data_IF_983013310081
#
_entry.id   IF_983013310081
#
_cell.length_a   1.000
_cell.length_b   1.000
_cell.length_c   1.000
_cell.angle_alpha   90.00
_cell.angle_beta   90.00
_cell.angle_gamma   90.00
#
_symmetry.space_group_name_H-M   'P 1'
#
loop_
_entity.id
_entity.type
_entity.pdbx_description
1 polymer ?
#
# COMPACT_ATOMS: atom_id res chain seq x y z
N UNK A 1 -16.56 2.69 -5.80
CA UNK A 1 -15.19 2.55 -5.13
C UNK A 1 -15.41 1.68 -4.13
N UNK A 2 -15.11 0.28 -3.45
CA UNK A 2 -15.80 -0.41 -2.55
C UNK A 2 -15.02 0.37 -1.25
N UNK A 3 -16.25 1.12 -0.04
CA UNK A 3 -15.69 1.47 1.14
C UNK A 3 -16.58 0.19 1.82
N UNK A 4 -15.23 -0.36 2.37
CA UNK A 4 -15.64 -1.89 2.99
C UNK A 4 -15.79 -0.96 4.18
N UNK A 5 -16.67 -1.99 5.22
CA UNK A 5 -16.93 -1.74 6.79
C UNK A 5 -15.48 -1.90 7.63
N UNK A 6 -14.67 -2.93 6.97
CA UNK A 6 -13.80 -3.54 8.10
C UNK A 6 -12.17 -2.53 7.07
N UNK A 7 -11.47 -2.66 7.76
CA UNK A 7 -9.97 -1.77 6.99
C UNK A 7 -9.44 -3.26 6.33
N UNK A 8 -9.01 -2.81 4.68
CA UNK A 8 -8.79 -3.24 3.73
C UNK A 8 -7.26 -3.87 4.32
N UNK A 9 -6.97 -5.20 3.62
CA UNK A 9 -5.52 -5.86 4.23
C UNK A 9 -4.49 -4.69 3.21
N UNK A 10 -3.46 -4.11 4.03
CA UNK A 10 -1.67 -3.48 4.07
C UNK A 10 -1.16 -3.96 3.14
N UNK A 11 -0.09 -3.42 2.88
CA UNK A 11 1.00 -3.89 2.01
C UNK A 11 1.74 -4.69 3.07
N UNK A 12 2.20 -4.41 3.94
CA UNK A 12 2.92 -5.35 5.03
C UNK A 12 2.25 -6.30 5.38
N UNK A 13 1.01 -6.41 5.71
CA UNK A 13 -0.15 -7.67 5.78
C UNK A 13 0.16 -8.44 4.24
N UNK A 14 -0.09 -8.03 2.91
CA UNK A 14 0.35 -8.82 2.02
C UNK A 14 1.87 -9.68 2.14
N UNK A 15 2.39 -8.86 1.49
CA UNK A 15 3.78 -9.09 1.78
C UNK A 15 4.38 -9.97 2.98
N UNK A 16 3.91 -9.73 3.90
CA UNK A 16 4.23 -11.15 4.84
C UNK A 16 3.58 -12.30 4.85
N UNK A 17 2.11 -12.30 4.71
CA UNK A 17 1.29 -13.44 4.77
C UNK A 17 1.33 -14.52 3.16
N UNK A 18 1.39 -13.19 2.29
CA UNK A 18 1.30 -14.00 1.02
C UNK A 18 2.38 -13.80 0.04
N UNK A 19 3.73 -13.47 0.40
CA UNK A 19 4.69 -13.80 -0.10
C UNK A 19 6.17 -13.95 0.65
N UNK A 20 6.04 -13.58 1.62
CA UNK A 20 7.53 -13.67 2.60
C UNK A 20 7.17 -15.30 3.32
N UNK A 21 6.30 -15.56 3.88
CA UNK A 21 5.85 -16.29 4.73
C UNK A 21 5.90 -17.98 3.98
N UNK A 22 5.10 -17.90 2.63
CA UNK A 22 4.61 -19.05 1.88
C UNK A 22 6.15 -19.51 0.90
N UNK A 23 6.56 -18.27 0.73
CA UNK A 23 8.09 -19.03 0.48
C UNK A 23 9.21 -18.83 1.27
N UNK A 24 9.26 -18.70 2.24
CA UNK A 24 10.24 -19.00 3.37
C UNK A 24 11.45 -18.08 3.16
N UNK A 25 10.84 -16.87 2.61
CA UNK A 25 12.01 -15.72 2.54
C UNK A 25 11.89 -14.65 3.76
N UNK A 26 13.33 -14.51 3.95
CA UNK A 26 13.54 -13.75 5.15
C UNK A 26 13.82 -11.83 4.26
N UNK A 27 13.33 -11.13 5.09
CA UNK A 27 13.31 -9.63 4.62
C UNK A 27 14.70 -9.11 4.23
N UNK A 28 15.98 -10.10 4.47
CA UNK A 28 17.23 -9.71 4.12
C UNK A 28 17.46 -10.27 2.63
N UNK A 29 17.00 -11.53 2.22
CA UNK A 29 16.64 -11.90 1.24
C UNK A 29 16.21 -10.90 0.18
N UNK A 30 14.77 -10.55 0.35
CA UNK A 30 14.18 -9.75 -0.13
C UNK A 30 14.95 -8.16 -0.55
N UNK A 31 15.41 -7.85 0.32
CA UNK A 31 15.93 -6.56 0.22
C UNK A 31 16.99 -6.76 -0.94
N UNK A 32 17.78 -7.84 -0.38
CA UNK A 32 18.70 -8.05 -1.78
C UNK A 32 18.38 -7.86 -3.33
N UNK A 33 16.83 -8.96 -3.25
CA UNK A 33 16.31 -9.46 -4.41
C UNK A 33 16.08 -8.00 -5.03
N UNK A 34 15.53 -6.94 -4.34
CA UNK A 34 15.03 -5.14 -4.87
C UNK A 34 16.28 -4.56 -4.65
N UNK A 35 17.46 -4.71 -4.34
CA UNK A 35 18.37 -4.17 -4.55
C UNK A 35 18.33 -2.40 -3.73
N UNK A 36 17.85 -2.71 -2.71
CA UNK A 36 17.45 -1.86 -1.31
C UNK A 36 17.90 -2.38 -0.25
N UNK A 37 18.24 -1.01 0.89
CA UNK A 37 18.49 -1.59 2.27
C UNK A 37 17.55 -2.54 2.96
N UNK A 38 18.13 -3.43 3.71
CA UNK A 38 17.18 -3.75 4.56
C UNK A 38 15.94 -3.54 5.29
N UNK A 39 16.35 -2.15 5.97
CA UNK A 39 15.65 -0.84 6.52
C UNK A 39 14.43 -0.76 6.04
N UNK A 40 14.46 -0.65 4.39
CA UNK A 40 13.54 -0.14 3.67
C UNK A 40 12.66 -1.30 3.16
N UNK A 41 12.86 -2.77 3.21
CA UNK A 41 11.84 -3.78 3.21
C UNK A 41 11.42 -4.13 5.14
N UNK A 42 11.85 -4.01 5.87
CA UNK A 42 11.22 -3.61 7.35
C UNK A 42 10.00 -2.59 7.37
N UNK A 43 10.33 -1.35 6.85
CA UNK A 43 9.32 -0.34 6.89
C UNK A 43 8.39 -0.69 6.07
N UNK A 44 8.20 -1.50 5.07
CA UNK A 44 7.40 -1.75 3.83
C UNK A 44 6.40 -2.89 4.58
N UNK A 45 7.01 -4.39 5.52
CA UNK A 45 6.51 -5.02 6.14
C UNK A 45 5.80 -4.89 7.10
N UNK A 46 6.40 -3.15 7.78
CA UNK A 46 5.50 -2.81 9.24
C UNK A 46 4.40 -1.48 8.61
N UNK A 47 4.18 -1.38 7.31
CA UNK A 47 3.31 -0.38 7.11
C UNK A 47 4.11 0.78 7.32
N UNK A 48 5.00 1.08 8.27
CA UNK A 48 5.81 2.37 8.07
C UNK A 48 6.70 3.34 7.19
N UNK A 49 6.71 2.57 5.85
CA UNK A 49 6.58 3.77 4.71
C UNK A 49 5.22 2.86 3.36
N UNK A 50 5.09 3.95 3.04
CA UNK A 50 3.98 3.75 1.74
C UNK A 50 4.58 3.12 0.57
N UNK A 51 4.13 2.66 -0.02
CA UNK A 51 4.45 1.72 -1.67
C UNK A 51 4.63 3.24 -2.59
N UNK A 52 6.04 3.53 -3.12
CA UNK A 52 5.87 3.71 -4.75
C UNK A 52 5.55 3.66 -5.85
N UNK A 53 5.75 4.36 -6.98
CA UNK A 53 5.80 3.11 -8.32
C UNK A 53 7.54 3.03 -8.33
N UNK A 54 8.17 3.31 -8.27
CA UNK A 54 9.08 2.28 -8.00
C UNK A 54 9.30 1.44 -7.12
N UNK A 55 9.19 1.79 -6.03
CA UNK A 55 9.00 0.46 -5.29
C UNK A 55 8.15 -0.81 -5.97
N UNK A 56 7.18 -0.57 -6.16
CA UNK A 56 5.60 -1.14 -6.71
C UNK A 56 6.54 -2.04 -8.09
N UNK A 57 7.09 -1.03 -9.10
CA UNK A 57 7.95 -1.87 -10.11
C UNK A 57 8.88 -2.84 -9.79
N UNK A 58 9.77 -2.55 -8.40
CA UNK A 58 10.66 -3.49 -7.76
C UNK A 58 9.79 -4.64 -7.75
N UNK A 59 8.64 -4.72 -6.75
CA UNK A 59 8.12 -5.80 -6.02
C UNK A 59 7.77 -6.46 -7.31
N UNK A 60 6.73 -5.86 -8.37
CA UNK A 60 6.24 -6.56 -9.55
C UNK A 60 7.18 -7.40 -10.05
N UNK A 61 8.79 -6.88 -10.52
CA UNK A 61 9.91 -7.56 -11.14
C UNK A 61 10.22 -8.71 -10.09
N UNK A 62 10.17 -8.66 -8.87
CA UNK A 62 11.15 -9.65 -8.28
C UNK A 62 9.41 -11.06 -7.48
N UNK A 63 8.24 -10.32 -7.92
CA UNK A 63 7.59 -11.07 -7.22
C UNK A 63 6.60 -12.10 -8.88
N UNK A 64 6.93 -11.52 -9.90
CA UNK A 64 6.13 -11.93 -11.23
C UNK A 64 4.40 -11.12 -11.23
N UNK A 65 4.51 -10.22 -10.54
CA UNK A 65 2.89 -9.58 -10.64
C UNK A 65 2.67 -7.85 -11.06
N UNK A 66 2.26 -7.52 -11.02
CA UNK A 66 1.78 -6.00 -11.91
C UNK A 66 2.10 -4.72 -10.53
N UNK A 67 2.62 -3.93 -10.83
CA UNK A 67 3.04 -2.87 -10.08
C UNK A 67 1.60 -2.54 -9.63
N UNK A 68 0.73 -2.03 -10.23
CA UNK A 68 -0.80 -2.27 -10.17
C UNK A 68 -0.97 -2.29 -9.22
N UNK A 69 -1.20 -4.24 -8.70
CA UNK A 69 -1.57 -5.13 -7.42
C UNK A 69 -1.03 -4.06 -6.59
N UNK A 70 0.33 -3.46 -6.30
CA UNK A 70 0.98 -3.48 -4.71
C UNK A 70 0.58 -1.92 -5.03
N UNK A 71 0.38 -0.80 -5.98
CA UNK A 71 -0.43 0.47 -5.79
C UNK A 71 -1.75 0.85 -5.26
N UNK A 72 -2.50 -0.39 -5.67
CA UNK A 72 -3.83 -0.75 -5.68
C UNK A 72 -4.31 -1.25 -3.60
N UNK A 73 -3.20 -1.89 -3.33
CA UNK A 73 -3.08 -2.36 -1.79
C UNK A 73 -3.00 -1.31 -1.04
N UNK A 74 -2.17 -0.25 -1.09
CA UNK A 74 -2.07 1.09 -0.74
C UNK A 74 -2.85 2.00 -0.54
N UNK A 75 -3.03 2.39 -2.49
CA UNK A 75 -4.89 3.18 -2.79
C UNK A 75 -6.07 2.91 -1.89
N UNK A 76 -5.98 1.26 -1.79
CA UNK A 76 -7.05 0.84 -0.44
C UNK A 76 -7.04 1.36 0.86
N UNK A 77 -5.69 1.43 1.26
CA UNK A 77 -5.60 1.37 2.88
C UNK A 77 -6.04 3.32 3.21
N UNK A 78 -4.91 4.09 1.93
CA UNK A 78 -4.80 5.12 1.87
C UNK A 78 -6.28 6.02 2.00
N UNK A 79 -7.20 5.49 1.14
CA UNK A 79 -9.02 6.05 1.04
C UNK A 79 -9.54 5.26 2.50
N UNK A 80 -9.42 4.33 2.73
CA UNK A 80 -10.04 3.79 3.85
C UNK A 80 -9.68 4.63 5.26
N UNK A 81 -8.59 4.69 5.75
CA UNK A 81 -7.81 5.68 6.32
C UNK A 81 -8.04 6.67 6.41
N UNK A 82 -8.07 7.73 5.11
CA UNK A 82 -8.99 9.34 4.71
C UNK A 82 -10.47 9.57 5.37
N UNK A 83 -11.54 8.75 5.43
CA UNK A 83 -12.90 7.88 5.49
C UNK A 83 -12.90 7.72 6.76
N UNK A 84 -12.03 6.90 7.62
CA UNK A 84 -12.18 6.63 9.08
C UNK A 84 -11.26 7.69 10.36
N UNK A 85 -10.50 8.55 9.48
CA UNK A 85 -10.07 9.63 10.57
C UNK A 85 -11.24 10.40 10.50
N UNK A 86 -11.92 11.05 11.45
CA UNK A 86 -12.48 11.68 11.90
C UNK A 86 -12.12 13.40 11.12
N UNK A 87 -11.28 13.54 11.87
CA UNK A 87 -10.69 15.22 11.00
C UNK A 87 -10.33 14.79 9.65
N UNK A 88 -10.14 13.73 9.50
CA UNK A 88 -10.10 13.98 7.76
C UNK A 88 -10.84 13.57 7.07
N UNK A 89 -12.14 12.83 7.62
CA UNK A 89 -13.74 13.20 6.71
C UNK A 89 -14.22 14.17 6.77
N UNK A 90 -14.59 14.72 8.29
CA UNK A 90 -14.96 16.64 8.21
C UNK A 90 -14.86 16.76 7.04
N UNK A 91 -13.28 17.04 6.99
CA UNK A 91 -12.86 18.23 6.07
C UNK A 91 -13.14 17.80 4.41
N UNK A 92 -13.17 16.51 4.27
CA UNK A 92 -13.76 15.37 2.70
C UNK A 92 -15.23 15.94 2.70
N UNK A 93 -16.05 15.81 4.03
CA UNK A 93 -17.57 16.35 3.84
C UNK A 93 -17.72 17.53 3.99
N UNK A 94 -17.25 18.73 3.79
CA UNK A 94 -16.98 20.00 3.75
C UNK A 94 -16.71 20.41 1.96
N UNK A 95 -16.27 19.38 1.22
CA UNK A 95 -15.81 19.77 -0.11
C UNK A 95 -16.86 19.76 -0.62
N UNK A 96 -17.31 20.79 -1.99
CA UNK A 96 -18.50 21.04 -2.37
C UNK A 96 -17.55 20.65 -4.07
N UNK A 97 -18.89 19.87 -4.83
CA UNK A 97 -18.71 19.78 -6.33
C UNK A 97 -18.45 20.99 -6.80
N UNK A 98 -17.51 21.32 -7.59
CA UNK A 98 -17.08 22.20 -8.90
C UNK A 98 -18.09 22.48 -10.06
N UNK A 99 -19.24 23.68 -9.87
CA UNK A 99 -19.89 23.56 -10.60
C UNK A 99 -19.17 24.92 -11.61
N UNK A 100 -18.91 24.45 -13.18
CA UNK A 100 -18.62 25.49 -14.07
C UNK A 100 -19.92 26.05 -14.40
N UNK A 101 -19.89 27.59 -14.34
CA UNK A 101 -21.09 28.20 -15.12
C UNK A 101 -20.64 28.17 -16.54
N UNK A 102 -21.62 27.91 -17.61
CA UNK A 102 -21.56 27.96 -18.70
C UNK A 102 -21.88 29.06 -18.91
#
# INVERSE_FOLDING_TARGET
>A
MLMTKRKPASVGEILNEEFLEPLGLTQAELAASMGVARKHVNELCNDRRAITADTALILARVFETSPDFWLNLQRRVDLWDAMNTPKRRERIQRAKPVKKVA
#
